data_IF_859776189381
#
_entry.id   IF_859776189381
#
_cell.length_a   1.000
_cell.length_b   1.000
_cell.length_c   1.000
_cell.angle_alpha   90.00
_cell.angle_beta   90.00
_cell.angle_gamma   90.00
#
_symmetry.space_group_name_H-M   'P 1'
#
loop_
_entity.id
_entity.type
_entity.pdbx_description
1 polymer ?
#
# COMPACT_ATOMS: atom_id res chain seq x y z
N UNK A 1 -2.50 -31.73 -9.16
CA UNK A 1 -1.59 -31.05 -8.19
C UNK A 1 -2.19 -30.02 -7.42
N UNK A 2 -2.09 -30.45 -5.57
CA UNK A 2 -3.11 -29.33 -5.08
C UNK A 2 -2.20 -27.61 -5.39
N UNK A 3 -3.20 -27.26 -5.55
CA UNK A 3 -3.22 -25.48 -5.65
C UNK A 3 -3.30 -25.13 -4.32
N UNK A 4 -2.28 -24.90 -3.64
CA UNK A 4 -2.06 -24.06 -1.92
C UNK A 4 -1.59 -22.60 -2.60
N UNK A 5 -2.33 -22.08 -1.90
CA UNK A 5 -1.47 -20.29 -1.63
C UNK A 5 -0.99 -19.89 -0.09
N UNK A 6 0.02 -19.36 0.13
CA UNK A 6 0.10 -18.88 1.11
C UNK A 6 0.04 -17.35 1.31
N UNK A 7 -0.01 -16.85 2.62
CA UNK A 7 -0.49 -15.77 2.79
C UNK A 7 0.27 -15.02 4.14
N UNK A 8 1.35 -14.27 4.02
CA UNK A 8 1.79 -14.12 4.87
C UNK A 8 1.06 -12.93 5.70
N UNK A 9 1.15 -13.22 7.28
CA UNK A 9 0.76 -12.02 8.36
C UNK A 9 -0.50 -12.16 9.08
N UNK A 10 -1.11 -11.79 9.55
CA UNK A 10 -2.27 -11.50 10.74
C UNK A 10 -3.12 -10.77 11.18
N UNK A 11 -3.32 -10.11 10.38
CA UNK A 11 -3.86 -8.82 10.30
C UNK A 11 -5.36 -8.83 9.78
N UNK A 12 -6.48 -8.06 9.38
CA UNK A 12 -7.69 -7.92 8.89
C UNK A 12 -7.34 -7.98 7.22
N UNK A 13 -6.38 -7.23 6.91
CA UNK A 13 -5.83 -7.16 5.65
C UNK A 13 -5.73 -9.01 5.19
N UNK A 14 -4.95 -9.76 5.46
CA UNK A 14 -4.28 -10.84 5.38
C UNK A 14 -5.40 -11.85 5.72
N UNK A 15 -6.49 -11.39 6.21
CA UNK A 15 -7.84 -12.39 6.62
C UNK A 15 -8.76 -12.10 5.53
N UNK A 16 -8.89 -10.75 4.91
CA UNK A 16 -10.00 -10.41 3.69
C UNK A 16 -9.19 -11.11 2.41
N UNK A 17 -7.74 -10.92 1.93
CA UNK A 17 -7.08 -11.71 1.11
C UNK A 17 -6.85 -13.10 1.23
N UNK A 18 -6.88 -13.77 2.21
CA UNK A 18 -7.18 -15.32 2.49
C UNK A 18 -8.54 -15.75 2.29
N UNK A 19 -9.53 -15.33 3.01
CA UNK A 19 -10.90 -15.03 2.45
C UNK A 19 -11.37 -15.35 0.77
N UNK A 20 -11.17 -14.49 0.16
CA UNK A 20 -11.36 -14.18 -1.05
C UNK A 20 -10.75 -15.18 -2.06
N UNK A 21 -9.36 -15.11 -2.06
CA UNK A 21 -8.66 -16.88 -2.04
C UNK A 21 -9.63 -18.07 -1.92
N UNK A 22 -10.18 -18.44 -0.96
CA UNK A 22 -10.64 -19.26 -0.53
C UNK A 22 -11.81 -19.36 -1.15
N UNK A 23 -12.49 -18.49 -1.45
CA UNK A 23 -13.82 -18.69 -2.67
C UNK A 23 -13.39 -19.16 -4.35
N UNK A 24 -11.92 -19.01 -4.49
CA UNK A 24 -11.77 -19.55 -5.75
C UNK A 24 -12.13 -20.94 -5.99
N UNK A 25 -12.59 -22.06 -6.74
CA UNK A 25 -12.26 -23.25 -6.91
C UNK A 25 -11.23 -23.47 -7.43
N UNK A 26 -10.22 -22.82 -7.78
CA UNK A 26 -8.96 -22.77 -8.66
C UNK A 26 -8.10 -23.31 -6.99
N UNK A 27 -8.51 -22.92 -5.93
CA UNK A 27 -7.60 -22.86 -5.31
C UNK A 27 -7.97 -23.64 -4.08
N UNK A 28 -6.97 -25.09 -3.74
CA UNK A 28 -7.45 -26.43 -3.07
C UNK A 28 -7.09 -25.57 -1.16
N UNK A 29 -6.45 -25.34 -0.76
CA UNK A 29 -5.66 -24.52 0.67
C UNK A 29 -5.24 -23.15 0.54
N UNK A 30 -5.43 -22.44 1.42
CA UNK A 30 -4.98 -20.99 1.70
C UNK A 30 -4.23 -21.02 3.30
N UNK A 31 -2.78 -20.97 2.93
CA UNK A 31 -2.38 -21.07 4.32
C UNK A 31 -2.10 -19.61 4.60
N UNK A 32 -1.94 -19.76 6.07
CA UNK A 32 -1.90 -18.30 6.60
C UNK A 32 -1.29 -17.78 7.64
N UNK A 33 -0.08 -16.94 7.63
CA UNK A 33 1.61 -17.40 8.54
C UNK A 33 1.11 -15.94 9.49
N UNK A 34 0.78 -15.64 10.50
CA UNK A 34 0.79 -16.72 11.54
C UNK A 34 -0.81 -16.91 11.76
N UNK A 35 -1.39 -15.90 10.56
CA UNK A 35 -3.12 -15.93 10.54
C UNK A 35 -3.32 -15.39 12.03
N UNK A 36 -4.61 -15.26 12.43
CA UNK A 36 -5.26 -15.09 13.71
C UNK A 36 -6.58 -16.27 14.18
N UNK A 37 -7.21 -15.40 14.83
CA UNK A 37 -8.85 -16.81 15.32
C UNK A 37 -9.66 -16.22 14.39
N UNK A 38 -9.49 -15.42 13.79
CA UNK A 38 -11.27 -15.23 12.44
C UNK A 38 -11.05 -16.17 10.93
N UNK A 39 -9.08 -15.73 10.32
CA UNK A 39 -8.97 -17.19 9.96
C UNK A 39 -9.02 -18.14 10.10
N UNK A 40 -8.83 -18.83 11.38
CA UNK A 40 -9.13 -20.18 12.01
C UNK A 40 -10.53 -20.76 11.82
N UNK A 41 -11.19 -19.95 11.74
CA UNK A 41 -12.93 -20.12 11.34
C UNK A 41 -13.65 -20.42 9.76
N UNK A 42 -12.47 -19.73 9.21
CA UNK A 42 -12.60 -20.07 7.76
C UNK A 42 -12.59 -21.12 6.90
N UNK A 43 -13.51 -21.64 5.99
CA UNK A 43 -13.42 -22.89 5.35
C UNK A 43 -11.73 -22.82 4.49
N UNK A 44 -11.06 -23.90 4.09
CA UNK A 44 -9.61 -23.84 3.64
C UNK A 44 -9.19 -23.01 3.89
N UNK A 45 -8.94 -22.45 5.31
CA UNK A 45 -8.25 -21.42 5.84
C UNK A 45 -7.30 -22.36 7.00
N UNK A 46 -6.06 -22.31 6.89
CA UNK A 46 -5.04 -22.83 7.62
C UNK A 46 -4.33 -22.59 8.29
N UNK A 47 -4.55 -21.96 9.62
CA UNK A 47 -3.12 -21.24 10.21
C UNK A 47 -1.85 -21.84 10.25
N UNK A 48 -0.78 -21.26 10.22
CA UNK A 48 0.38 -21.80 10.32
C UNK A 48 1.43 -20.68 10.85
N UNK A 49 2.09 -21.69 12.62
CA UNK A 49 2.55 -20.81 13.00
C UNK A 49 4.09 -20.87 13.18
N UNK A 50 4.69 -20.05 12.30
CA UNK A 50 5.48 -19.45 12.28
C UNK A 50 6.09 -18.03 12.12
N UNK A 51 6.85 -17.55 12.98
CA UNK A 51 7.76 -16.36 12.62
C UNK A 51 7.73 -15.72 11.63
N UNK A 52 6.90 -14.57 11.50
CA UNK A 52 7.50 -14.00 9.91
C UNK A 52 8.19 -12.89 9.75
N UNK A 53 9.66 -13.37 10.70
CA UNK A 53 10.33 -12.94 10.40
C UNK A 53 11.95 -13.97 10.00
N UNK A 54 11.35 -14.96 10.49
CA UNK A 54 12.31 -16.31 10.17
C UNK A 54 11.49 -17.00 8.66
N UNK A 55 12.42 -16.32 7.53
CA UNK A 55 12.33 -16.91 6.13
C UNK A 55 12.33 -17.67 5.65
N UNK A 56 13.55 -18.12 6.68
CA UNK A 56 14.08 -20.09 6.38
C UNK A 56 12.89 -20.79 6.59
N UNK A 57 12.37 -20.64 7.05
CA UNK A 57 11.07 -21.59 8.13
C UNK A 57 10.00 -21.11 6.95
N UNK A 58 9.43 -20.02 6.80
CA UNK A 58 8.72 -19.95 5.50
C UNK A 58 8.73 -20.36 4.01
N UNK A 59 10.22 -20.26 3.70
CA UNK A 59 10.63 -20.90 2.35
C UNK A 59 10.56 -22.57 2.37
N UNK A 60 10.91 -23.29 3.90
CA UNK A 60 10.94 -24.58 3.89
C UNK A 60 9.14 -24.77 3.77
N UNK A 61 8.28 -24.30 4.43
CA UNK A 61 7.19 -24.31 4.86
C UNK A 61 6.20 -24.20 3.31
N UNK A 62 7.00 -23.81 2.61
CA UNK A 62 6.52 -22.71 0.96
C UNK A 62 6.71 -24.39 0.54
N UNK A 63 7.85 -24.84 0.21
CA UNK A 63 8.36 -25.96 -0.36
C UNK A 63 7.84 -27.41 0.30
N UNK A 64 7.49 -27.34 1.06
CA UNK A 64 7.37 -28.80 1.52
C UNK A 64 5.58 -29.22 1.38
N UNK A 65 5.00 -28.00 1.04
CA UNK A 65 3.64 -28.06 1.11
C UNK A 65 3.02 -27.36 -0.18
N UNK A 66 4.04 -27.67 -1.76
CA UNK A 66 3.42 -27.89 -2.60
C UNK A 66 2.78 -25.87 -3.05
N UNK A 67 3.43 -24.81 -2.42
CA UNK A 67 2.91 -23.89 -2.41
C UNK A 67 3.04 -23.24 -3.86
N UNK A 68 1.97 -22.78 -4.59
CA UNK A 68 2.46 -22.13 -6.01
C UNK A 68 2.59 -20.68 -6.18
N UNK A 69 1.88 -20.28 -5.23
CA UNK A 69 2.29 -18.44 -5.13
C UNK A 69 2.13 -18.27 -3.42
N UNK A 70 3.03 -17.26 -2.93
CA UNK A 70 3.18 -16.61 -1.64
C UNK A 70 2.31 -15.10 -2.03
N UNK A 71 1.72 -14.29 -0.70
CA UNK A 71 1.28 -13.15 -1.16
C UNK A 71 1.84 -12.69 0.47
N UNK A 72 2.24 -11.36 0.25
CA UNK A 72 2.61 -10.95 1.54
C UNK A 72 2.19 -9.57 1.52
N UNK A 73 1.19 -9.81 3.09
CA UNK A 73 0.51 -8.89 3.85
C UNK A 73 1.30 -6.97 4.18
N UNK A 74 2.06 -7.30 5.23
CA UNK A 74 2.50 -6.62 5.88
C UNK A 74 3.81 -5.73 5.38
N UNK A 75 4.48 -4.35 5.34
CA UNK A 75 5.30 -4.20 4.75
C UNK A 75 6.66 -4.52 5.42
N UNK A 76 6.61 -4.43 6.57
CA UNK A 76 7.94 -4.98 7.32
C UNK A 76 8.96 -6.53 6.68
N UNK A 77 8.18 -7.74 6.14
CA UNK A 77 8.91 -8.56 5.72
C UNK A 77 9.34 -8.12 4.37
N UNK A 78 8.50 -7.07 3.41
CA UNK A 78 8.87 -6.83 1.95
C UNK A 78 9.82 -5.95 2.43
N UNK A 79 10.25 -5.23 3.19
CA UNK A 79 11.07 -4.04 2.86
C UNK A 79 12.62 -4.86 3.62
N UNK A 80 12.26 -5.65 4.48
CA UNK A 80 13.06 -6.85 5.19
C UNK A 80 13.59 -7.27 3.74
N UNK A 81 13.29 -7.84 2.08
CA UNK A 81 13.24 -8.72 1.28
C UNK A 81 12.81 -9.89 1.22
N UNK A 82 11.89 -10.56 2.26
CA UNK A 82 11.59 -11.82 1.95
C UNK A 82 11.28 -12.32 0.66
N UNK A 83 11.03 -11.30 -0.84
CA UNK A 83 10.74 -11.76 -2.26
C UNK A 83 11.56 -11.67 -2.86
N UNK A 84 12.68 -10.79 -2.21
CA UNK A 84 14.41 -11.48 -3.33
C UNK A 84 14.36 -13.10 -2.23
N UNK A 85 14.33 -13.46 -1.23
CA UNK A 85 14.39 -14.45 -0.58
C UNK A 85 13.96 -15.81 -1.31
N UNK A 86 12.48 -15.41 -1.60
CA UNK A 86 11.50 -16.72 -1.97
C UNK A 86 11.72 -16.81 -3.62
N UNK A 87 12.20 -15.37 -4.44
CA UNK A 87 13.03 -15.98 -5.84
C UNK A 87 14.17 -16.35 -6.12
N UNK A 88 14.98 -15.87 -4.89
CA UNK A 88 17.05 -16.99 -4.92
C UNK A 88 16.19 -18.39 -4.55
N UNK A 89 14.95 -18.75 -3.85
CA UNK A 89 15.04 -20.75 -3.61
C UNK A 89 13.85 -20.74 -4.82
N UNK A 90 14.02 -20.11 -5.80
CA UNK A 90 12.56 -20.62 -7.00
C UNK A 90 11.19 -20.33 -6.77
N UNK A 91 10.80 -20.16 -5.63
CA UNK A 91 9.64 -20.10 -5.17
C UNK A 91 8.95 -18.77 -6.09
N UNK A 92 7.76 -18.85 -6.04
CA UNK A 92 6.84 -17.95 -6.10
C UNK A 92 6.18 -16.99 -5.48
N UNK A 93 6.33 -15.68 -5.47
CA UNK A 93 5.68 -14.57 -4.51
C UNK A 93 5.00 -13.23 -5.20
N UNK A 94 4.69 -13.18 -4.78
CA UNK A 94 3.50 -11.95 -4.82
C UNK A 94 3.63 -11.08 -4.23
N UNK A 95 4.35 -9.73 -4.60
CA UNK A 95 5.15 -8.41 -3.68
C UNK A 95 6.47 -7.83 -4.65
N UNK A 96 6.63 -6.67 -4.18
CA UNK A 96 7.74 -5.98 -4.38
C UNK A 96 8.99 -6.57 -3.97
N UNK A 97 9.93 -6.68 -4.79
CA UNK A 97 11.28 -7.03 -4.16
C UNK A 97 11.95 -5.56 -3.13
N UNK A 98 13.03 -5.72 -2.49
CA UNK A 98 13.62 -4.96 -1.36
C UNK A 98 13.64 -3.95 -2.44
N UNK A 99 14.45 -3.97 -2.91
CA UNK A 99 14.50 -2.73 -3.68
C UNK A 99 13.55 -1.61 -4.65
N UNK A 100 12.59 -2.04 -4.27
CA UNK A 100 10.84 -1.47 -4.68
C UNK A 100 10.25 -1.00 -3.47
N UNK A 101 10.41 -1.59 -2.08
CA UNK A 101 9.50 -1.73 -1.01
C UNK A 101 10.10 -0.73 -0.36
N UNK A 102 11.36 -0.09 -0.09
CA UNK A 102 11.79 1.24 0.09
C UNK A 102 10.83 2.58 -0.41
N UNK A 103 9.95 2.03 -1.59
CA UNK A 103 9.30 3.34 -1.63
C UNK A 103 8.47 3.55 -0.62
N UNK A 104 7.73 2.59 -0.02
CA UNK A 104 7.53 2.59 1.29
C UNK A 104 8.26 2.66 2.70
N UNK A 105 9.29 1.89 2.72
CA UNK A 105 10.36 1.74 3.86
C UNK A 105 10.94 2.96 3.83
N UNK A 106 11.20 3.79 3.32
CA UNK A 106 11.98 5.40 3.43
C UNK A 106 10.96 6.49 2.62
N UNK A 107 10.37 6.95 3.84
CA UNK A 107 9.74 8.66 3.37
C UNK A 107 10.96 9.85 2.60
N UNK A 108 11.83 9.57 2.88
CA UNK A 108 12.84 10.26 1.98
C UNK A 108 12.99 9.73 0.51
N UNK A 109 13.34 8.29 0.50
CA UNK A 109 13.52 7.61 -0.31
C UNK A 109 12.54 8.42 -1.48
N UNK A 110 11.13 7.78 -0.94
CA UNK A 110 9.94 8.23 -1.71
C UNK A 110 9.70 9.98 -2.06
N UNK A 111 10.35 10.60 -1.16
CA UNK A 111 9.92 12.25 -1.80
C UNK A 111 11.40 12.58 -2.92
N UNK A 112 12.10 12.22 -2.50
CA UNK A 112 13.09 11.93 -3.68
C UNK A 112 12.56 11.32 -5.24
N UNK A 113 12.19 10.47 -5.05
CA UNK A 113 11.87 9.75 -6.57
C UNK A 113 10.79 10.58 -6.73
N UNK A 114 9.81 11.04 -5.97
CA UNK A 114 8.59 11.90 -6.60
C UNK A 114 9.17 13.11 -6.97
N UNK A 115 10.00 14.19 -6.41
CA UNK A 115 10.63 15.09 -7.29
C UNK A 115 11.20 14.80 -8.28
N UNK A 116 12.21 13.85 -8.44
CA UNK A 116 13.11 13.44 -9.30
C UNK A 116 12.47 12.97 -10.72
N UNK A 117 11.05 12.57 -10.38
CA UNK A 117 10.40 12.59 -11.47
C UNK A 117 9.22 13.41 -11.93
N UNK A 118 9.26 14.35 -11.17
CA UNK A 118 8.09 15.32 -11.65
C UNK A 118 6.78 15.19 -10.98
N UNK A 119 6.54 13.59 -9.91
CA UNK A 119 5.51 13.32 -9.43
C UNK A 119 4.78 14.35 -8.47
N UNK A 120 3.56 14.95 -8.50
CA UNK A 120 3.01 16.23 -7.94
C UNK A 120 3.27 15.61 -6.16
N UNK A 121 3.87 15.92 -5.07
CA UNK A 121 3.44 15.84 -4.10
C UNK A 121 3.59 17.48 -3.60
N UNK A 122 3.74 17.34 -2.20
CA UNK A 122 3.69 18.69 -0.76
C UNK A 122 4.52 19.23 -1.03
N UNK A 123 5.08 20.48 -0.65
CA UNK A 123 6.76 20.67 -0.17
C UNK A 123 7.22 20.06 0.51
N UNK A 124 8.55 19.87 0.47
CA UNK A 124 9.13 18.69 1.58
C UNK A 124 10.36 19.60 1.68
N UNK A 125 11.29 18.98 2.89
CA UNK A 125 12.82 19.07 2.95
C UNK A 125 12.95 17.92 4.17
N UNK A 126 14.34 17.84 4.12
CA UNK A 126 14.75 16.63 4.96
C UNK A 126 15.84 16.79 6.08
N UNK A 127 15.77 16.32 7.18
CA UNK A 127 16.60 16.99 8.24
C UNK A 127 17.01 15.77 8.76
N UNK A 128 18.46 15.59 9.45
CA UNK A 128 19.06 14.85 9.95
C UNK A 128 19.31 15.63 11.51
N UNK A 129 19.59 16.52 11.23
CA UNK A 129 20.29 17.86 12.46
C UNK A 129 18.67 18.24 12.83
N UNK A 130 18.92 17.93 13.84
CA UNK A 130 17.62 18.67 15.06
C UNK A 130 17.40 20.67 15.10
N UNK A 131 18.93 20.99 15.16
CA UNK A 131 19.08 22.48 15.22
C UNK A 131 18.81 22.98 13.98
N UNK A 132 18.92 22.59 12.29
CA UNK A 132 18.63 22.74 11.35
C UNK A 132 17.01 22.56 10.96
N UNK A 133 16.47 21.39 11.46
CA UNK A 133 14.65 21.45 11.03
C UNK A 133 14.19 22.30 11.76
N UNK A 134 14.58 22.68 12.97
CA UNK A 134 14.06 23.87 14.35
C UNK A 134 14.39 25.11 13.78
N UNK A 135 15.12 25.55 12.94
CA UNK A 135 16.03 26.67 12.33
C UNK A 135 14.51 26.66 11.16
N UNK A 136 14.54 26.24 10.50
CA UNK A 136 13.96 26.00 9.13
C UNK A 136 12.06 26.18 9.60
N UNK A 137 11.22 25.47 10.44
CA UNK A 137 10.02 25.96 10.55
C UNK A 137 9.88 27.33 11.66
N UNK A 138 10.90 28.01 11.95
CA UNK A 138 10.40 29.44 12.07
C UNK A 138 9.40 30.26 11.23
N UNK A 139 9.95 30.36 9.93
CA UNK A 139 9.32 30.55 8.84
C UNK A 139 7.98 30.03 8.38
N UNK A 140 7.91 28.82 8.30
CA UNK A 140 6.86 28.20 7.62
C UNK A 140 5.58 28.68 8.28
N UNK A 141 4.37 28.66 7.25
CA UNK A 141 2.94 28.41 7.76
C UNK A 141 2.40 27.02 8.28
N UNK A 142 1.82 27.41 9.66
CA UNK A 142 0.86 25.89 10.03
C UNK A 142 -0.22 26.33 9.51
N UNK A 143 -0.72 24.90 9.17
CA UNK A 143 -0.01 23.93 9.99
C UNK A 143 1.04 22.73 8.93
N UNK A 144 2.11 22.48 9.59
CA UNK A 144 2.97 21.30 9.06
C UNK A 144 3.10 20.26 9.57
N UNK A 145 3.49 19.17 8.52
CA UNK A 145 3.43 17.47 8.81
C UNK A 145 5.23 17.48 9.24
N UNK A 146 5.42 16.94 10.42
CA UNK A 146 6.66 16.33 10.55
C UNK A 146 6.54 14.47 10.43
N UNK A 147 7.39 13.68 9.93
CA UNK A 147 7.40 12.84 9.52
C UNK A 147 8.53 11.67 9.83
N UNK A 148 8.65 10.68 10.67
CA UNK A 148 10.30 9.81 10.40
C UNK A 148 10.39 9.38 9.03
N UNK A 149 11.33 8.93 8.81
CA UNK A 149 11.95 8.13 8.36
C UNK A 149 11.58 6.59 8.33
N UNK A 150 11.42 5.70 7.62
CA UNK A 150 11.08 4.03 8.08
C UNK A 150 10.18 4.12 8.12
N UNK A 151 9.82 2.87 8.64
CA UNK A 151 8.34 2.22 8.54
C UNK A 151 8.26 2.55 10.01
N UNK A 152 6.79 3.15 10.56
CA UNK A 152 6.42 3.79 11.86
C UNK A 152 5.12 3.01 12.25
N UNK A 153 4.71 2.25 11.58
CA UNK A 153 3.44 1.60 12.03
C UNK A 153 2.27 2.77 12.24
N UNK A 154 1.96 3.85 11.50
CA UNK A 154 1.24 5.06 11.27
C UNK A 154 1.64 5.70 12.64
N UNK A 155 2.57 6.30 13.46
CA UNK A 155 2.96 6.18 14.58
C UNK A 155 3.87 7.70 14.36
N UNK A 156 4.51 7.41 12.95
CA UNK A 156 6.05 8.13 12.76
C UNK A 156 5.56 9.49 11.79
N UNK A 157 3.93 10.17 12.02
CA UNK A 157 4.05 11.07 11.62
C UNK A 157 2.66 11.55 12.84
N UNK A 158 3.28 12.85 12.20
CA UNK A 158 2.76 14.40 13.48
C UNK A 158 2.17 15.90 12.94
N UNK A 159 1.42 16.18 12.37
CA UNK A 159 0.54 17.26 12.69
C UNK A 159 0.70 18.43 13.37
N UNK A 160 1.26 19.15 13.02
CA UNK A 160 1.82 20.54 14.29
C UNK A 160 1.28 21.56 13.72
N UNK A 161 0.38 22.23 14.65
CA UNK A 161 -0.74 23.23 14.56
C UNK A 161 0.31 24.60 14.22
N UNK A 162 1.13 24.56 15.11
CA UNK A 162 2.06 25.97 15.99
C UNK A 162 3.90 25.10 15.84
N UNK A 163 4.53 26.09 15.82
CA UNK A 163 5.79 26.67 16.35
C UNK A 163 6.06 25.18 17.67
N UNK A 164 5.33 25.01 18.79
CA UNK A 164 5.81 24.70 19.73
C UNK A 164 5.45 22.69 19.64
N UNK A 165 4.66 22.89 18.79
CA UNK A 165 3.69 21.41 18.40
C UNK A 165 4.99 20.73 17.43
N UNK A 166 5.66 21.30 16.99
CA UNK A 166 6.71 21.32 15.63
C UNK A 166 7.87 21.16 16.43
N UNK A 167 8.55 21.71 17.21
CA UNK A 167 9.66 21.26 18.29
C UNK A 167 9.12 20.64 18.84
N UNK A 168 7.94 19.76 19.29
CA UNK A 168 8.33 19.01 20.43
C UNK A 168 8.53 17.27 19.13
N UNK A 169 7.21 17.61 17.90
CA UNK A 169 7.27 16.60 17.42
C UNK A 169 8.80 16.24 16.22
N UNK A 170 9.72 17.20 16.39
CA UNK A 170 11.37 17.27 15.79
C UNK A 170 12.10 16.47 16.74
N UNK A 171 12.00 16.85 18.11
CA UNK A 171 12.27 16.66 19.48
C UNK A 171 12.43 14.52 18.92
N UNK A 172 10.88 14.45 19.10
CA UNK A 172 10.46 13.31 19.31
C UNK A 172 10.89 12.29 18.31
N UNK A 173 11.09 12.79 17.15
CA UNK A 173 11.14 11.69 16.27
C UNK A 173 12.86 11.44 15.83
N UNK A 174 13.81 12.63 15.95
CA UNK A 174 15.29 13.09 16.28
C UNK A 174 15.76 12.07 16.98
N UNK A 175 15.20 12.92 18.41
CA UNK A 175 16.26 12.40 19.64
C UNK A 175 15.97 11.40 20.00
N UNK A 176 14.77 10.52 20.17
CA UNK A 176 14.61 9.45 20.37
C UNK A 176 14.92 8.08 19.77
N UNK A 177 16.05 8.17 18.90
CA UNK A 177 16.64 7.57 18.23
C UNK A 177 15.57 6.74 17.09
N UNK A 178 14.13 7.27 16.72
CA UNK A 178 13.46 6.76 16.12
C UNK A 178 13.62 6.68 14.74
N UNK A 179 14.48 7.40 14.20
CA UNK A 179 14.66 7.85 12.60
C UNK A 179 16.05 8.57 12.59
N UNK A 180 16.83 8.42 11.64
CA UNK A 180 18.02 8.99 11.39
C UNK A 180 17.94 10.42 10.40
N UNK A 181 16.59 10.52 9.98
CA UNK A 181 16.01 11.30 9.34
C UNK A 181 14.52 11.96 9.53
N UNK A 182 14.04 13.01 9.24
CA UNK A 182 12.63 13.59 9.40
C UNK A 182 12.39 14.20 7.95
N UNK A 183 11.47 14.43 7.70
CA UNK A 183 10.74 14.90 6.60
C UNK A 183 10.01 15.96 7.01
N UNK A 184 9.65 17.19 6.30
CA UNK A 184 8.62 18.34 7.09
C UNK A 184 8.56 18.94 6.10
N UNK A 185 6.91 18.78 5.78
CA UNK A 185 6.05 18.99 4.81
C UNK A 185 5.11 20.08 5.11
N UNK A 186 4.94 20.70 3.96
CA UNK A 186 3.42 21.44 3.69
C UNK A 186 2.33 20.55 4.12
N UNK A 187 1.62 20.82 5.19
CA UNK A 187 0.54 20.30 5.27
C UNK A 187 -0.74 20.48 3.82
N UNK A 188 -1.46 19.22 3.92
CA UNK A 188 -1.82 19.85 2.29
C UNK A 188 -3.61 19.71 3.00
N UNK A 189 -4.73 20.53 1.85
CA UNK A 189 -5.79 20.31 2.76
C UNK A 189 -6.90 19.99 1.83
N UNK A 190 -7.74 18.99 1.49
CA UNK A 190 -8.30 18.20 0.80
C UNK A 190 -9.21 17.48 1.09
N UNK A 191 -9.66 16.03 0.61
CA UNK A 191 -9.82 14.66 0.40
C UNK A 191 -9.27 13.43 0.27
N UNK A 192 -9.01 13.08 1.19
CA UNK A 192 -7.64 11.60 1.28
C UNK A 192 -8.45 10.63 -0.04
N UNK A 193 -7.80 10.20 -0.97
CA UNK A 193 -8.20 8.64 -1.73
C UNK A 193 -6.88 8.18 -1.70
N UNK A 194 -7.63 6.60 -1.69
CA UNK A 194 -6.45 5.57 -2.17
C UNK A 194 -6.64 5.33 -3.91
N UNK A 195 -5.77 5.08 -4.11
CA UNK A 195 -5.37 4.48 -5.50
C UNK A 195 -5.00 3.31 -5.70
N UNK A 196 -4.93 1.78 -5.67
CA UNK A 196 -4.84 0.83 -5.50
C UNK A 196 -4.67 0.33 -6.91
N UNK A 197 -3.02 0.06 -7.04
CA UNK A 197 -3.12 -1.08 -8.42
C UNK A 197 -2.61 -2.69 -8.00
N UNK A 198 -2.87 -3.42 -9.26
CA UNK A 198 -2.00 -4.57 -9.21
C UNK A 198 -1.13 -4.77 -10.03
N UNK A 199 0.14 -3.82 -9.81
CA UNK A 199 1.14 -3.90 -11.23
C UNK A 199 2.07 -5.42 -11.10
N UNK A 200 2.15 -5.34 -12.55
CA UNK A 200 3.62 -6.29 -13.62
C UNK A 200 4.20 -5.62 -14.23
N UNK A 201 5.22 -5.08 -14.23
CA UNK A 201 6.41 -4.88 -14.93
C UNK A 201 7.48 -5.60 -15.53
N UNK A 202 6.93 -6.85 -15.47
CA UNK A 202 7.95 -7.60 -16.33
C UNK A 202 7.22 -8.35 -17.53
N UNK A 203 8.16 -8.39 -18.58
CA UNK A 203 7.79 -8.70 -20.17
C UNK A 203 6.48 -7.77 -20.43
N UNK A 204 5.37 -8.99 -20.82
CA UNK A 204 4.08 -7.79 -20.89
C UNK A 204 3.57 -6.96 -19.81
N UNK A 205 3.80 -6.15 -19.37
CA UNK A 205 3.31 -5.06 -18.60
C UNK A 205 2.09 -4.15 -18.45
N UNK A 206 1.18 -5.03 -17.25
CA UNK A 206 0.30 -4.69 -16.77
C UNK A 206 0.19 -3.86 -15.64
N UNK A 207 -0.89 -3.01 -15.46
CA UNK A 207 -1.60 -2.47 -14.07
C UNK A 207 -3.40 -3.00 -14.34
N UNK A 208 -3.83 -2.60 -13.23
CA UNK A 208 -5.11 -2.97 -13.25
C UNK A 208 -5.69 -2.20 -11.68
N UNK A 209 -6.13 -1.46 -12.45
CA UNK A 209 -6.78 -0.39 -11.08
C UNK A 209 -7.88 -1.00 -9.82
N UNK A 210 -8.00 -0.67 -8.44
CA UNK A 210 -8.74 -1.81 -8.01
C UNK A 210 -10.09 -0.31 -7.68
N UNK A 211 -10.88 -0.12 -7.64
CA UNK A 211 -12.13 0.55 -6.46
C UNK A 211 -11.11 1.87 -5.89
N UNK A 212 -11.01 2.94 -6.26
CA UNK A 212 -11.11 3.84 -5.12
C UNK A 212 -11.36 3.39 -3.87
N UNK A 213 -10.68 4.14 -2.60
CA UNK A 213 -11.03 3.81 -1.17
C UNK A 213 -10.33 5.07 -0.47
N UNK A 214 -11.57 4.72 0.44
CA UNK A 214 -11.09 6.28 1.57
C UNK A 214 -11.19 5.24 3.21
N UNK A 215 -10.01 5.40 3.37
CA UNK A 215 -9.95 5.32 4.80
C UNK A 215 -10.38 6.24 6.06
N UNK A 216 -10.64 6.05 7.20
CA UNK A 216 -10.90 7.07 8.41
C UNK A 216 -9.74 6.67 9.33
N UNK A 217 -8.69 8.23 9.04
CA UNK A 217 -7.09 7.42 10.31
C UNK A 217 -7.54 7.93 11.58
N UNK A 218 -8.39 9.11 11.53
CA UNK A 218 -8.34 9.84 13.08
C UNK A 218 -9.44 8.85 14.13
N UNK A 219 -8.78 9.19 15.14
CA UNK A 219 -9.44 8.14 16.18
C UNK A 219 -10.93 8.95 16.19
N UNK A 220 -11.05 10.09 16.74
CA UNK A 220 -12.16 10.64 17.22
C UNK A 220 -13.06 11.18 15.92
N UNK A 221 -14.72 12.05 16.39
CA UNK A 221 -15.11 12.22 15.57
C UNK A 221 -14.51 13.59 14.47
N UNK A 222 -15.18 14.04 13.77
CA UNK A 222 -14.37 15.13 12.46
C UNK A 222 -13.43 15.18 12.04
N UNK A 223 -12.91 13.90 12.40
CA UNK A 223 -10.85 13.88 11.51
C UNK A 223 -10.04 14.47 12.89
N UNK A 224 -10.68 14.75 14.03
CA UNK A 224 -10.17 15.19 15.28
C UNK A 224 -9.24 14.07 15.55
N UNK A 225 -8.37 13.87 16.99
CA UNK A 225 -7.47 13.25 17.95
C UNK A 225 -6.32 12.71 16.86
N UNK A 226 -5.57 11.62 17.88
CA UNK A 226 -4.41 11.23 17.16
C UNK A 226 -4.71 9.76 15.85
N UNK A 227 -4.15 9.85 14.82
CA UNK A 227 -3.99 8.89 13.71
C UNK A 227 -4.05 7.48 14.46
N UNK A 228 -4.88 6.60 14.12
CA UNK A 228 -4.70 4.75 14.23
C UNK A 228 -4.08 4.41 13.05
N UNK A 229 -4.32 3.02 12.87
CA UNK A 229 -3.89 2.02 12.16
C UNK A 229 -4.92 1.93 10.83
N UNK A 230 -5.96 3.20 11.76
CA UNK A 230 -7.53 2.55 10.35
C UNK A 230 -8.93 2.39 11.64
N UNK A 231 -9.67 3.30 11.14
CA UNK A 231 -11.00 2.89 11.84
C UNK A 231 -12.35 2.74 11.52
N UNK A 232 -12.07 2.50 10.10
CA UNK A 232 -12.86 1.96 9.00
C UNK A 232 -12.52 2.60 7.57
N UNK A 233 -13.06 2.05 6.42
CA UNK A 233 -12.89 2.41 5.07
C UNK A 233 -14.40 2.39 4.39
N UNK A 234 -14.47 3.01 3.12
CA UNK A 234 -15.66 3.06 2.11
C UNK A 234 -14.99 2.91 0.90
N UNK A 235 -15.13 2.10 0.16
CA UNK A 235 -15.20 1.94 -1.19
C UNK A 235 -16.18 3.20 -2.00
N UNK A 236 -15.38 3.71 -3.22
CA UNK A 236 -16.06 4.73 -4.20
C UNK A 236 -16.88 6.30 -3.10
N UNK A 237 -15.82 6.68 -2.57
CA UNK A 237 -16.15 7.41 -1.38
C UNK A 237 -16.92 8.95 -2.60
N UNK A 238 -16.34 9.12 -3.57
CA UNK A 238 -16.54 10.18 -3.90
C UNK A 238 -18.75 10.37 -4.61
N UNK A 239 -18.84 9.17 -4.68
CA UNK A 239 -20.35 8.94 -4.41
C UNK A 239 -20.59 9.14 -6.58
N UNK A 240 -22.02 9.02 -7.38
CA UNK A 240 -21.63 8.70 -8.75
C UNK A 240 -22.45 10.31 -9.12
N UNK A 241 -23.07 10.80 -7.88
CA UNK A 241 -23.54 12.04 -8.36
C UNK A 241 -22.69 13.49 -9.63
N UNK A 242 -21.61 13.09 -9.28
CA UNK A 242 -20.40 14.13 -10.05
C UNK A 242 -19.74 13.34 -11.51
N UNK A 243 -20.20 12.65 -12.36
CA UNK A 243 -19.87 11.61 -14.00
C UNK A 243 -18.54 12.48 -14.07
N UNK A 244 -18.86 14.12 -14.50
CA UNK A 244 -17.71 14.98 -14.88
C UNK A 244 -16.80 15.10 -13.80
N UNK A 245 -16.63 15.09 -12.80
CA UNK A 245 -15.83 15.42 -11.68
C UNK A 245 -14.86 13.76 -12.00
N UNK A 246 -15.34 12.70 -11.32
CA UNK A 246 -14.62 11.64 -11.44
C UNK A 246 -14.27 11.67 -12.60
N UNK A 247 -14.63 11.73 -13.60
CA UNK A 247 -13.57 11.34 -15.12
C UNK A 247 -12.74 12.06 -15.02
N UNK A 248 -12.55 13.74 -14.82
CA UNK A 248 -11.44 14.63 -14.47
C UNK A 248 -10.61 13.90 -13.39
N UNK A 249 -11.31 13.52 -12.45
CA UNK A 249 -10.15 13.51 -11.27
C UNK A 249 -9.28 11.81 -12.04
N UNK A 250 -10.11 10.97 -12.66
CA UNK A 250 -9.83 9.81 -12.90
C UNK A 250 -8.33 10.18 -13.90
N UNK A 251 -8.55 10.95 -15.15
CA UNK A 251 -7.39 11.37 -16.13
C UNK A 251 -5.97 11.76 -14.90
N UNK A 252 -6.29 12.52 -14.16
CA UNK A 252 -5.13 13.38 -13.45
C UNK A 252 -4.57 12.31 -12.50
N UNK A 253 -5.65 10.89 -12.17
CA UNK A 253 -4.60 10.39 -11.42
C UNK A 253 -3.96 9.21 -12.25
N UNK A 254 -4.32 9.24 -13.77
CA UNK A 254 -3.61 8.19 -14.90
C UNK A 254 -2.44 9.23 -15.14
N UNK A 255 -2.51 9.93 -14.79
CA UNK A 255 -1.15 10.98 -15.46
C UNK A 255 -0.19 10.86 -14.34
N UNK A 256 -1.00 10.91 -12.75
CA UNK A 256 0.18 10.10 -11.63
C UNK A 256 1.00 9.09 -11.39
N UNK A 257 -0.20 8.14 -12.16
CA UNK A 257 0.11 6.50 -12.37
C UNK A 257 1.19 6.37 -13.76
N UNK A 258 0.79 7.30 -14.75
CA UNK A 258 1.99 6.86 -15.78
C UNK A 258 3.35 7.24 -15.69
N UNK A 259 3.10 8.47 -14.60
CA UNK A 259 4.66 9.24 -14.65
C UNK A 259 4.90 8.05 -13.12
N UNK A 260 4.61 7.21 -11.95
CA UNK A 260 5.34 6.77 -11.30
C UNK A 260 5.74 5.68 -12.04
N UNK A 261 5.26 4.64 -12.74
CA UNK A 261 5.42 3.29 -14.15
C UNK A 261 6.34 3.82 -15.17
N UNK A 262 6.48 4.63 -15.36
CA UNK A 262 7.74 5.59 -16.17
C UNK A 262 9.18 5.17 -15.09
N UNK A 263 8.95 5.99 -13.71
CA UNK A 263 9.78 5.83 -12.80
C UNK A 263 10.23 4.84 -12.13
N UNK A 264 9.23 4.14 -12.34
CA UNK A 264 9.45 2.12 -11.69
C UNK A 264 11.03 1.77 -13.04
N UNK A 265 9.78 1.82 -13.57
CA UNK A 265 11.01 1.22 -14.96
C UNK A 265 11.86 1.57 -15.32
N UNK A 266 12.13 3.49 -14.96
CA UNK A 266 13.66 4.17 -15.49
C UNK A 266 14.98 2.92 -13.81
N UNK A 267 14.01 2.82 -12.83
CA UNK A 267 14.27 2.21 -11.90
C UNK A 267 15.33 0.80 -12.16
N UNK A 268 14.16 0.23 -12.57
CA UNK A 268 14.27 -1.20 -13.20
C UNK A 268 15.48 -1.31 -14.51
N UNK A 269 15.97 0.11 -14.93
CA UNK A 269 16.74 -0.27 -15.87
C UNK A 269 18.35 -0.58 -14.65
N UNK A 270 18.16 0.15 -13.71
CA UNK A 270 19.38 0.01 -12.96
C UNK A 270 19.39 -0.71 -11.56
N UNK A 271 18.49 -1.39 -11.46
CA UNK A 271 18.16 -2.61 -10.66
C UNK A 271 18.67 -3.81 -11.14
N UNK A 272 17.95 -3.94 -12.14
CA UNK A 272 17.66 -5.16 -13.46
C UNK A 272 17.21 -5.75 -12.27
N UNK A 273 15.73 -5.49 -12.19
CA UNK A 273 14.69 -6.17 -11.25
C UNK A 273 13.22 -5.56 -11.98
N UNK A 274 12.28 -5.95 -11.67
CA UNK A 274 11.02 -5.40 -12.10
C UNK A 274 9.93 -5.27 -10.50
N UNK A 275 8.69 -4.67 -10.75
CA UNK A 275 8.27 -3.94 -9.81
C UNK A 275 7.14 -5.43 -10.28
N UNK A 276 7.17 -6.27 -8.96
CA UNK A 276 5.42 -7.13 -9.08
C UNK A 276 5.19 -6.94 -7.85
N UNK A 277 3.72 -6.81 -7.60
CA UNK A 277 3.46 -6.35 -6.69
C UNK A 277 1.80 -5.30 -6.53
N UNK A 278 1.79 -5.15 -5.27
CA UNK A 278 0.22 -3.81 -4.95
C UNK A 278 1.25 -2.77 -5.11
N UNK A 279 0.24 -1.71 -5.68
CA UNK A 279 1.25 -0.47 -6.21
C UNK A 279 -0.36 0.62 -5.09
N UNK A 280 -0.06 1.09 -3.90
CA UNK A 280 -0.47 2.02 -3.35
C UNK A 280 -0.66 3.34 -3.38
N UNK A 281 -0.84 4.09 -4.18
CA UNK A 281 -0.94 5.73 -4.11
C UNK A 281 -1.98 6.35 -3.18
N UNK A 282 -1.48 6.85 -2.04
CA UNK A 282 -1.81 7.61 -1.15
C UNK A 282 -2.10 8.91 -1.85
N UNK A 283 -3.08 9.67 -2.03
CA UNK A 283 -3.66 10.61 -2.67
C UNK A 283 -4.20 11.83 -1.68
N UNK A 284 -4.13 13.48 -1.64
CA UNK A 284 -4.85 14.23 -1.28
C UNK A 284 -5.33 15.45 -3.07
N UNK A 285 -6.80 14.79 -2.68
CA UNK A 285 -7.70 15.94 -3.48
C UNK A 285 -7.91 17.49 -2.94
N UNK A 286 -7.74 18.48 -3.23
CA UNK A 286 -8.32 20.14 -2.51
C UNK A 286 -9.46 20.50 -3.34
N UNK A 287 -9.73 21.26 -3.03
CA UNK A 287 -10.90 22.27 -3.57
C UNK A 287 -10.94 22.59 -4.51
N UNK A 288 -10.04 22.53 -5.56
CA UNK A 288 -9.33 22.72 -6.83
C UNK A 288 -9.51 21.96 -7.60
N UNK A 289 -9.33 20.68 -7.01
CA UNK A 289 -9.17 19.52 -7.75
C UNK A 289 -8.03 19.10 -8.42
N UNK A 290 -6.47 19.82 -7.75
CA UNK A 290 -5.31 19.30 -7.82
C UNK A 290 -5.35 18.14 -6.99
N UNK A 291 -4.42 17.53 -7.37
CA UNK A 291 -4.08 16.22 -6.64
C UNK A 291 -2.46 16.35 -6.83
N UNK A 292 -2.06 15.63 -5.42
CA UNK A 292 -1.31 15.61 -4.84
C UNK A 292 -0.77 13.85 -4.09
N UNK A 293 0.30 13.49 -4.45
CA UNK A 293 0.71 12.27 -3.95
C UNK A 293 1.51 12.73 -2.35
N UNK A 294 0.51 11.79 -1.70
CA UNK A 294 1.03 11.82 0.01
C UNK A 294 2.38 10.84 0.55
N UNK A 295 1.82 9.70 -0.12
CA UNK A 295 3.03 8.31 -0.14
C UNK A 295 2.43 7.22 -0.85
N UNK A 296 3.44 6.37 -1.24
CA UNK A 296 3.38 5.08 -1.55
C UNK A 296 3.44 4.15 -0.49
N UNK A 297 2.62 3.20 -0.67
CA UNK A 297 2.16 1.48 -0.29
C UNK A 297 2.52 0.30 -0.89
N UNK A 298 3.34 -0.46 -0.93
CA UNK A 298 3.73 -1.29 -1.48
C UNK A 298 2.87 -3.05 -1.51
N UNK A 299 2.00 -2.82 -0.85
CA UNK A 299 1.30 -3.64 -0.31
C UNK A 299 -0.17 -2.94 -0.48
N UNK A 300 -1.56 -3.75 -0.06
CA UNK A 300 -2.22 -3.65 -0.12
C UNK A 300 -2.94 -2.45 1.38
N UNK A 301 -4.04 -2.10 1.51
CA UNK A 301 -4.27 -1.15 2.69
C UNK A 301 -5.00 -1.96 4.46
N UNK A 302 -5.00 -1.43 5.06
CA UNK A 302 -5.70 -2.02 5.94
C UNK A 302 -6.05 -1.00 7.22
N UNK A 303 -7.87 -0.89 6.68
CA UNK A 303 -9.10 -1.53 6.44
C UNK A 303 -9.48 -1.69 5.17
N UNK A 304 -8.59 -1.17 3.82
CA UNK A 304 -9.18 -0.76 2.41
C UNK A 304 -9.35 -1.84 2.05
N UNK A 305 -8.32 -3.34 2.36
CA UNK A 305 -8.25 -4.71 1.62
C UNK A 305 -9.97 -5.28 1.76
N UNK A 306 -10.56 -5.33 2.87
CA UNK A 306 -12.10 -5.86 3.70
C UNK A 306 -12.69 -5.62 2.45
N UNK A 307 -12.83 -3.80 2.25
CA UNK A 307 -13.92 -3.11 1.07
C UNK A 307 -13.63 -3.85 -0.03
N UNK A 308 -12.75 -4.07 -0.85
CA UNK A 308 -11.89 -4.18 -2.31
C UNK A 308 -12.16 -5.77 -2.39
N UNK A 309 -12.00 -7.00 -0.94
CA UNK A 309 -12.73 -8.25 -1.47
C UNK A 309 -13.98 -8.23 -1.52
N UNK A 310 -14.59 -7.86 -0.71
CA UNK A 310 -15.75 -7.77 -0.64
C UNK A 310 -16.76 -7.25 -2.31
N UNK A 311 -16.06 -6.58 -2.38
CA UNK A 311 -16.21 -5.67 -3.79
C UNK A 311 -16.19 -6.10 -5.31
N UNK A 312 -14.62 -7.32 -5.11
CA UNK A 312 -13.96 -8.45 -6.27
C UNK A 312 -15.13 -9.16 -5.81
N UNK A 313 -15.77 -10.06 -4.72
CA UNK A 313 -16.79 -11.28 -4.48
C UNK A 313 -18.28 -10.83 -4.88
N UNK A 314 -18.83 -9.59 -4.74
CA UNK A 314 -19.86 -8.96 -5.37
C UNK A 314 -19.96 -8.66 -6.94
N UNK A 315 -18.78 -8.62 -7.53
CA UNK A 315 -18.25 -8.45 -9.20
C UNK A 315 -18.13 -10.09 -9.56
N UNK A 316 -18.31 -10.68 -8.93
CA UNK A 316 -17.96 -12.39 -8.98
C UNK A 316 -16.03 -12.22 -10.08
N UNK A 317 -15.46 -11.34 -9.53
CA UNK A 317 -13.98 -11.15 -9.66
C UNK A 317 -13.11 -12.36 -8.73
N UNK A 318 -12.22 -13.04 -9.72
CA UNK A 318 -11.72 -14.21 -9.17
C UNK A 318 -9.49 -13.26 -8.78
N UNK A 319 -9.58 -13.40 -7.60
CA UNK A 319 -8.51 -12.33 -7.27
C UNK A 319 -7.36 -13.78 -7.54
N UNK A 320 -7.87 -14.66 -7.61
CA UNK A 320 -6.35 -15.81 -8.22
C UNK A 320 -5.93 -15.50 -9.99
N UNK A 321 -7.28 -15.64 -10.48
CA UNK A 321 -6.93 -14.95 -12.17
C UNK A 321 -5.87 -13.84 -12.17
N UNK A 322 -6.44 -12.56 -11.02
CA UNK A 322 -5.80 -11.26 -11.34
C UNK A 322 -4.13 -11.49 -10.66
N UNK A 323 -3.60 -12.55 -9.36
CA UNK A 323 -2.37 -12.19 -9.25
C UNK A 323 -1.42 -14.03 -9.52
N UNK A 324 -2.56 -14.78 -9.73
CA UNK A 324 -2.16 -16.34 -9.89
C UNK A 324 -1.48 -16.68 -10.89
N UNK A 325 -2.69 -16.39 -12.16
CA UNK A 325 -2.82 -16.59 -13.62
C UNK A 325 -2.29 -15.08 -14.06
N UNK A 326 -1.15 -15.17 -15.31
CA UNK A 326 -1.10 -14.09 -16.35
C UNK A 326 -2.46 -13.01 -16.27
N UNK A 327 -2.90 -12.36 -15.59
CA UNK A 327 -3.97 -11.71 -15.95
C UNK A 327 -4.51 -11.12 -17.80
N UNK A 328 -3.32 -11.14 -18.29
CA UNK A 328 -3.37 -10.51 -19.60
C UNK A 328 -3.85 -11.94 -20.36
N UNK A 329 -3.75 -13.17 -20.18
CA UNK A 329 -4.24 -14.64 -20.52
C UNK A 329 -5.51 -14.79 -20.11
N UNK A 330 -6.07 -14.62 -18.76
CA UNK A 330 -7.04 -14.94 -18.55
C UNK A 330 -8.46 -13.78 -18.48
N UNK A 331 -7.81 -12.82 -18.38
CA UNK A 331 -8.77 -12.17 -18.92
C UNK A 331 -8.94 -11.53 -20.60
N UNK A 332 -9.88 -12.14 -21.20
CA UNK A 332 -10.27 -12.04 -22.28
C UNK A 332 -10.69 -10.21 -22.71
N UNK A 333 -11.32 -9.65 -22.18
CA UNK A 333 -11.60 -8.44 -21.89
C UNK A 333 -11.30 -7.41 -21.21
N UNK A 334 -9.41 -7.25 -21.42
CA UNK A 334 -9.00 -6.13 -20.02
C UNK A 334 -10.04 -4.66 -20.34
N UNK A 335 -10.36 -4.58 -21.09
CA UNK A 335 -11.71 -3.36 -21.58
C UNK A 335 -12.77 -3.35 -20.43
N UNK A 336 -13.03 -4.42 -20.17
CA UNK A 336 -14.33 -4.69 -19.25
C UNK A 336 -13.91 -5.32 -17.64
N UNK A 337 -12.49 -4.95 -17.19
CA UNK A 337 -12.46 -4.88 -16.09
C UNK A 337 -12.84 -3.00 -15.25
N UNK A 338 -14.05 -2.30 -16.16
CA UNK A 338 -14.68 -1.46 -15.07
C UNK A 338 -15.45 -2.10 -14.31
N UNK A 339 -14.34 -2.62 -12.76
CA UNK A 339 -14.74 -2.71 -12.01
C UNK A 339 -15.88 -1.71 -11.38
N UNK A 340 -17.24 -1.91 -11.58
CA UNK A 340 -18.61 -1.29 -11.88
C UNK A 340 -18.67 -0.67 -10.47
N UNK A 341 -18.53 0.76 -10.78
CA UNK A 341 -18.25 1.47 -9.79
C UNK A 341 -19.47 1.99 -8.77
N UNK A 342 -20.74 1.16 -9.41
CA UNK A 342 -22.32 1.41 -8.72
C UNK A 342 -22.34 0.62 -7.26
N UNK A 343 -21.44 0.12 -7.11
CA UNK A 343 -21.31 -0.38 -5.54
C UNK A 343 -20.74 -0.22 -4.83
N UNK A 344 -21.09 0.74 -3.81
CA UNK A 344 -20.03 1.26 -2.66
C UNK A 344 -20.17 -0.08 -1.53
N UNK A 345 -18.61 -0.10 -0.79
CA UNK A 345 -18.73 -0.96 0.13
C UNK A 345 -18.32 -0.65 1.01
N UNK A 346 -18.48 -0.93 2.71
CA UNK A 346 -17.85 -0.42 3.86
C UNK A 346 -17.32 -1.21 5.05
N UNK A 347 -16.16 -0.64 5.47
CA UNK A 347 -15.73 -1.37 6.61
C UNK A 347 -15.66 -0.80 7.64
#
# INVERSE_FOLDING_TARGET
MDQNIFVIGQGGREHAIAWKLSKSNKVDNVYVCPGNGGTSLEENIINVDINIEDKDSLINFAKNNNIIMTIVGPEGPLVDGIVNSFIENGLKIFGPTKEYAILEGSKVFSKEFMEKFDIPTSSFRMFSDNIEAKNYIKNKKYPIVVKADGLAAGKGVIISNDEDEAINAIDKLLDSNHSEYIVIEDFLIGQELSAIYICNFKGASYEIGLPWTKDYKSRDEFNSGPNTGGMGAVSHPLGYQHKNLLFKLHLEIEKILIKTIAAINNYNKKTNKNYLGFLYIGLMINNDNDIKVLEYNCRLGDPETQNLMLTLENQNIDLYDLIVNDPINSIKDFNLLKIDTEESSYC
#
